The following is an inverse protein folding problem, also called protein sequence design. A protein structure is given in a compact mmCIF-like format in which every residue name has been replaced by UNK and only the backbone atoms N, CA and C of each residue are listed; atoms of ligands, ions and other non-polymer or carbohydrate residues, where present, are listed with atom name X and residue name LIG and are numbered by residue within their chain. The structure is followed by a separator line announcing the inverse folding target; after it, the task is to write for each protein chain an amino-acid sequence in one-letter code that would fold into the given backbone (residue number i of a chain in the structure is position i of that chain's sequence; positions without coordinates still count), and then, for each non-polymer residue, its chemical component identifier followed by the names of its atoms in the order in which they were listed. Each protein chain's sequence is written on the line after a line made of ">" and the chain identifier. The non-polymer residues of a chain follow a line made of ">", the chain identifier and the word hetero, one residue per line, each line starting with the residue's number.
data_IF_086246564852
#
_entry.id   IF_086246564852
#
_cell.length_a   1.000
_cell.length_b   1.000
_cell.length_c   1.000
_cell.angle_alpha   90.00
_cell.angle_beta   90.00
_cell.angle_gamma   90.00
#
_symmetry.space_group_name_H-M   'P 1'
#
loop_
_entity.id
_entity.type
_entity.pdbx_description
1 polymer ?
#
# COMPACT_ATOMS: atom_id res chain seq x y z
N UNK A 1 7.83 6.25 -5.45
CA UNK A 1 7.67 6.99 -4.07
C UNK A 1 7.43 5.94 -3.02
N UNK A 2 7.58 5.52 -1.89
CA UNK A 2 7.20 4.79 -1.05
C UNK A 2 7.09 5.62 0.36
N UNK A 3 6.08 5.04 0.94
CA UNK A 3 6.02 5.34 2.66
C UNK A 3 5.30 4.31 3.16
N UNK A 4 5.27 4.71 4.54
CA UNK A 4 4.66 4.03 5.43
C UNK A 4 3.46 4.11 6.27
N UNK A 5 2.68 3.45 6.96
CA UNK A 5 1.36 3.67 7.63
C UNK A 5 0.56 4.93 7.21
N UNK A 6 -0.40 5.98 7.76
CA UNK A 6 -0.81 6.74 7.07
C UNK A 6 0.15 7.62 6.70
N UNK A 7 0.98 8.35 7.32
CA UNK A 7 1.66 9.40 6.61
C UNK A 7 2.96 8.97 5.49
N UNK A 8 2.57 7.66 5.08
CA UNK A 8 3.57 7.47 4.16
C UNK A 8 2.81 6.45 3.43
N UNK A 9 1.64 5.27 3.43
CA UNK A 9 1.35 4.21 2.99
C UNK A 9 0.51 4.82 2.16
N UNK A 10 -0.52 5.10 2.78
CA UNK A 10 -1.87 5.88 2.85
C UNK A 10 -1.61 7.57 1.38
N UNK A 11 -0.80 8.21 1.88
CA UNK A 11 -0.19 9.33 0.95
C UNK A 11 0.31 9.06 -0.29
N UNK A 12 1.08 7.79 -0.14
CA UNK A 12 1.88 6.80 -0.73
C UNK A 12 0.78 6.82 -2.31
N UNK A 13 -0.68 5.94 -1.88
CA UNK A 13 -1.63 5.52 -2.96
C UNK A 13 -2.22 7.15 -3.89
N UNK A 14 -2.65 8.12 -2.32
CA UNK A 14 -3.06 8.99 -3.00
C UNK A 14 -2.22 10.24 -3.82
N UNK A 15 -0.94 10.45 -3.21
CA UNK A 15 -0.09 10.78 -4.67
C UNK A 15 0.00 10.30 -5.97
N UNK A 16 0.34 9.11 -5.86
CA UNK A 16 0.02 7.92 -7.50
C UNK A 16 -1.49 8.42 -8.12
N UNK A 17 -2.54 8.67 -7.00
CA UNK A 17 -3.98 9.03 -8.14
C UNK A 17 -3.61 10.11 -8.77
N UNK A 18 -2.70 11.25 -8.18
CA UNK A 18 -2.84 12.44 -8.56
C UNK A 18 -1.65 12.85 -9.42
N UNK A 19 -0.71 12.12 -9.33
CA UNK A 19 0.12 12.36 -10.37
C UNK A 19 1.21 11.49 -11.11
N UNK A 20 0.59 11.75 -12.44
CA UNK A 20 1.37 10.84 -13.40
C UNK A 20 2.58 10.44 -13.92
N UNK A 21 3.41 11.21 -13.50
CA UNK A 21 4.85 11.13 -13.80
C UNK A 21 6.06 9.91 -12.85
N UNK A 22 4.59 9.79 -11.72
CA UNK A 22 5.50 8.96 -10.85
C UNK A 22 5.59 7.03 -11.17
N UNK A 23 6.75 6.93 -11.38
CA UNK A 23 7.17 5.79 -12.21
C UNK A 23 6.71 4.06 -11.30
N UNK A 24 6.85 4.62 -9.82
CA UNK A 24 6.80 3.71 -9.28
C UNK A 24 6.16 3.90 -7.68
N UNK A 25 4.97 2.61 -7.11
CA UNK A 25 4.53 3.34 -5.58
C UNK A 25 5.01 1.80 -4.88
N UNK A 26 5.36 2.38 -3.72
CA UNK A 26 5.46 1.37 -2.49
C UNK A 26 4.66 1.25 -1.56
N UNK A 27 3.48 1.03 -1.50
CA UNK A 27 2.86 1.76 -0.13
C UNK A 27 2.77 0.02 1.25
N UNK A 28 3.32 0.79 2.04
CA UNK A 28 3.69 -0.22 3.87
C UNK A 28 2.28 0.06 4.20
N UNK A 29 1.44 -1.36 4.18
CA UNK A 29 0.48 -0.69 5.62
C UNK A 29 -0.60 0.65 5.47
N UNK A 30 -0.66 1.40 5.12
CA UNK A 30 -1.47 2.92 4.63
C UNK A 30 -3.23 2.22 4.70
N UNK A 31 -3.81 2.78 5.23
CA UNK A 31 -5.31 3.11 4.84
C UNK A 31 -5.54 2.99 3.60
N UNK A 32 -6.37 2.19 3.16
CA UNK A 32 -7.14 2.34 2.11
C UNK A 32 -8.89 3.20 1.43
N UNK A 33 -9.35 2.72 3.13
CA UNK A 33 -10.62 3.69 3.49
C UNK A 33 -10.03 4.33 4.90
N UNK A 34 -10.24 5.58 4.31
CA UNK A 34 -9.92 6.50 5.54
C UNK A 34 -10.98 6.22 6.43
N UNK A 35 -10.97 6.44 7.61
CA UNK A 35 -11.84 6.76 8.94
C UNK A 35 -13.18 7.94 8.62
N UNK A 36 -14.56 7.23 8.85
CA UNK A 36 -15.58 7.54 8.75
C UNK A 36 -15.63 9.00 9.47
N UNK A 37 -15.44 10.52 9.31
CA UNK A 37 -15.31 11.58 10.06
C UNK A 37 -16.80 12.06 9.54
N UNK A 38 -17.93 12.73 10.84
CA UNK A 38 -18.76 12.90 10.70
C UNK A 38 -19.05 14.61 9.66
N UNK A 39 -19.57 15.08 8.75
CA UNK A 39 -19.38 15.92 8.26
C UNK A 39 -17.88 16.11 7.44
N UNK A 40 -17.05 15.34 6.87
CA UNK A 40 -15.96 15.37 6.12
C UNK A 40 -16.05 14.95 5.26
N UNK A 41 -16.12 14.77 4.03
CA UNK A 41 -16.49 13.70 2.79
C UNK A 41 -14.76 14.29 2.04
N UNK A 42 -14.16 12.79 2.66
CA UNK A 42 -13.08 12.69 1.93
C UNK A 42 -12.60 11.50 1.12
N UNK A 43 -12.28 11.76 0.07
CA UNK A 43 -12.04 10.42 -0.90
C UNK A 43 -10.58 9.29 -0.52
N UNK A 44 -10.67 8.44 -0.31
CA UNK A 44 -9.54 7.59 0.32
C UNK A 44 -9.09 7.04 -0.93
N UNK A 45 -7.75 5.99 -1.21
CA UNK A 45 -6.97 5.34 -2.52
C UNK A 45 -8.41 4.45 -2.82
N UNK A 46 -9.12 3.72 -2.32
CA UNK A 46 -9.78 3.09 -2.93
C UNK A 46 -10.49 3.54 -4.19
N UNK A 47 -11.61 4.69 -3.62
CA UNK A 47 -12.38 5.58 -4.18
C UNK A 47 -11.40 6.33 -5.60
N UNK A 48 -10.00 6.26 -5.64
CA UNK A 48 -9.20 6.67 -6.40
C UNK A 48 -8.88 5.91 -7.04
N UNK A 49 -9.41 4.39 -6.90
CA UNK A 49 -7.83 3.29 -7.84
C UNK A 49 -7.70 3.62 -9.45
N UNK A 50 -9.28 3.99 -9.61
CA UNK A 50 -9.18 4.61 -11.45
C UNK A 50 -8.44 5.44 -11.74
N UNK A 51 -7.83 6.39 -11.43
CA UNK A 51 -7.23 6.94 -11.38
C UNK A 51 -5.35 6.73 -11.53
N UNK A 52 -5.12 5.99 -10.41
CA UNK A 52 -3.65 5.69 -10.19
C UNK A 52 -3.55 4.99 -12.08
N UNK A 53 -1.86 5.66 -12.30
CA UNK A 53 -1.50 4.98 -13.53
C UNK A 53 0.13 4.35 -13.76
N UNK A 54 0.12 4.68 -12.50
CA UNK A 54 1.68 3.86 -11.64
C UNK A 54 1.51 2.77 -10.96
N UNK A 55 2.18 1.74 -11.54
CA UNK A 55 2.69 0.53 -11.09
C UNK A 55 2.98 0.43 -9.41
N UNK A 56 2.01 -0.56 -8.69
CA UNK A 56 1.71 -0.19 -7.43
C UNK A 56 2.24 -1.85 -6.65
N UNK A 57 2.39 -1.77 -5.60
CA UNK A 57 3.03 -2.54 -4.72
C UNK A 57 2.22 -2.30 -3.61
N UNK A 58 1.36 -2.91 -2.72
CA UNK A 58 1.21 -3.02 -1.34
C UNK A 58 1.80 -4.03 -0.80
N UNK A 59 2.27 -3.63 0.17
CA UNK A 59 2.92 -4.45 2.15
C UNK A 59 1.72 -4.57 2.63
N UNK A 60 1.16 -5.18 3.13
CA UNK A 60 -0.17 -5.39 4.63
C UNK A 60 0.08 -6.60 5.13
N UNK A 61 0.04 -6.54 6.70
CA UNK A 61 -0.35 -7.23 7.37
C UNK A 61 -1.16 -8.29 7.54
N UNK A 62 -1.69 -9.42 7.33
CA UNK A 62 -2.98 -10.33 7.62
C UNK A 62 -3.74 -9.89 8.69
N UNK A 63 -2.86 -9.68 10.10
CA UNK A 63 -2.98 -9.47 11.08
C UNK A 63 -3.51 -8.26 11.49
N UNK A 64 -3.33 -7.32 10.94
CA UNK A 64 -3.60 -5.83 11.26
C UNK A 64 -5.17 -5.13 11.47
N UNK A 65 -5.67 -4.92 12.70
CA UNK A 65 -6.94 -4.45 12.82
C UNK A 65 -7.40 -3.45 12.51
N UNK A 66 -6.59 -2.62 11.89
CA UNK A 66 -6.70 -1.21 11.72
C UNK A 66 -7.33 -1.40 9.70
N UNK A 67 -6.47 -2.38 9.16
CA UNK A 67 -6.85 -2.59 7.85
C UNK A 67 -7.01 -4.12 7.23
N UNK A 68 -8.40 -4.45 6.93
CA UNK A 68 -8.95 -5.30 6.81
C UNK A 68 -8.56 -5.82 5.31
N UNK A 69 -7.97 -7.38 5.42
CA UNK A 69 -7.45 -8.10 4.69
C UNK A 69 -8.64 -8.03 3.01
N UNK A 70 -9.79 -7.64 3.40
CA UNK A 70 -10.62 -7.82 2.57
C UNK A 70 -10.76 -6.64 1.89
N UNK A 71 -10.32 -5.25 2.04
CA UNK A 71 -10.22 -3.96 1.83
C UNK A 71 -8.81 -3.62 0.59
N UNK A 72 -7.82 -5.25 1.02
CA UNK A 72 -6.65 -4.88 0.50
C UNK A 72 -6.96 -5.68 -0.81
N UNK A 73 -7.14 -6.50 -0.33
CA UNK A 73 -7.65 -7.59 -1.74
C UNK A 73 -9.03 -6.76 -3.23
N UNK A 74 -9.52 -5.65 -2.33
CA UNK A 74 -10.63 -5.25 -2.98
C UNK A 74 -9.52 -3.95 -3.82
N UNK A 75 -9.19 -3.21 -3.23
CA UNK A 75 -7.84 -1.73 -3.90
C UNK A 75 -7.02 -3.00 -5.16
N UNK A 76 -6.65 -4.01 -4.80
CA UNK A 76 -5.56 -5.05 -5.86
C UNK A 76 -6.89 -5.47 -7.07
N UNK A 77 -7.94 -5.56 -6.64
CA UNK A 77 -8.80 -5.83 -7.80
C UNK A 77 -9.44 -4.65 -8.50
N UNK A 78 -9.27 -3.69 -7.95
CA UNK A 78 -10.02 -2.68 -8.51
C UNK A 78 -8.86 -1.79 -9.52
N UNK A 79 -7.38 -1.95 -8.69
CA UNK A 79 -6.08 -1.32 -9.46
C UNK A 79 -6.44 -2.36 -10.68
N UNK A 80 -6.17 -3.31 -11.28
CA UNK A 80 -6.03 -4.56 -12.18
C UNK A 80 -7.53 -4.82 -12.92
N UNK A 81 -8.74 -4.31 -12.39
CA UNK A 81 -9.77 -4.02 -13.10
C UNK A 81 -9.78 -2.31 -14.26
N UNK A 82 -8.70 -1.80 -13.61
CA UNK A 82 -8.33 -0.48 -14.45
C UNK A 82 -7.04 -0.73 -15.22
N UNK A 83 -6.54 -1.84 -15.59
CA UNK A 83 -5.70 -2.34 -16.32
C UNK A 83 -4.12 -1.96 -15.86
N UNK A 84 -4.51 -1.43 -14.59
CA UNK A 84 -2.87 -1.57 -13.99
C UNK A 84 -1.83 -2.18 -13.31
N UNK A 85 -0.69 -2.12 -13.45
CA UNK A 85 0.18 -3.28 -12.51
C UNK A 85 -0.18 -2.78 -11.46
N UNK A 86 -0.80 -3.89 -10.71
CA UNK A 86 -0.59 -4.15 -8.92
C UNK A 86 -0.28 -5.31 -8.33
N UNK A 87 0.72 -5.40 -7.41
CA UNK A 87 1.01 -6.35 -6.80
C UNK A 87 0.47 -5.98 -4.96
N UNK A 88 -0.39 -6.66 -4.38
CA UNK A 88 -0.80 -6.83 -3.31
C UNK A 88 -0.11 -7.95 -1.97
N UNK A 89 0.75 -7.99 -0.94
CA UNK A 89 0.84 -8.91 -0.54
C UNK A 89 0.90 -9.00 0.82
N UNK A 90 -0.53 -9.61 1.20
CA UNK A 90 -0.60 -9.81 2.70
C UNK A 90 0.17 -10.93 3.58
N UNK A 91 0.72 -10.51 4.55
CA UNK A 91 2.09 -11.36 5.27
C UNK A 91 0.67 -11.96 6.57
N UNK A 92 0.30 -13.35 6.42
CA UNK A 92 0.00 -14.07 7.67
C UNK A 92 0.56 -13.81 8.90
N UNK A 93 -0.74 -13.25 9.73
CA UNK A 93 0.14 -13.15 11.74
C UNK A 93 1.00 -11.82 11.62
N UNK A 94 1.07 -10.64 10.67
CA UNK A 94 2.03 -9.42 10.63
C UNK A 94 0.76 -8.94 11.02
N UNK A 95 0.99 -8.32 12.04
CA UNK A 95 0.65 -7.13 12.55
C UNK A 95 0.42 -5.92 12.22
N UNK A 96 0.24 -4.60 12.30
CA UNK A 96 0.18 -2.91 11.66
C UNK A 96 1.74 -2.44 12.05
N UNK A 97 2.59 -2.00 11.39
CA UNK A 97 3.76 -1.78 11.41
C UNK A 97 4.64 -2.97 11.34
N UNK A 98 4.67 -4.16 11.04
CA UNK A 98 5.55 -5.75 10.94
C UNK A 98 6.95 -4.87 10.94
N UNK A 99 7.01 -3.93 9.89
CA UNK A 99 8.67 -3.73 9.17
C UNK A 99 9.34 -2.34 10.55
N UNK A 100 9.03 -2.41 11.46
CA UNK A 100 9.21 -1.42 12.15
C UNK A 100 10.23 -2.43 13.25
N UNK A 101 11.35 -1.94 13.47
CA UNK A 101 12.00 -2.99 14.63
C UNK A 101 12.29 -2.99 15.67
N UNK A 102 11.84 -1.68 15.55
CA UNK A 102 11.73 -0.48 17.58
C UNK A 102 10.42 -0.78 18.07
N UNK A 103 9.24 -1.55 17.01
CA UNK A 103 8.01 -1.67 18.59
C UNK A 103 7.61 -3.39 18.19
N UNK A 104 6.98 -3.63 18.90
CA UNK A 104 6.70 -5.14 19.18
C UNK A 104 5.73 -5.83 18.37
N UNK A 105 5.32 -5.39 17.43
CA UNK A 105 4.76 -5.70 16.20
C UNK A 105 5.74 -5.86 15.12
N UNK A 106 7.19 -5.92 15.45
CA UNK A 106 7.90 -6.00 13.68
C UNK A 106 7.85 -7.44 14.11
N UNK A 107 8.00 -8.08 13.00
CA UNK A 107 8.09 -9.67 12.39
C UNK A 107 9.24 -9.75 11.48
N UNK A 108 9.98 -9.82 11.49
CA UNK A 108 12.09 -10.19 10.37
C UNK A 108 11.35 -10.96 9.48
N UNK A 109 11.14 -11.92 9.29
CA UNK A 109 10.48 -12.86 8.12
C UNK A 109 9.84 -12.00 7.64
N UNK A 110 8.35 -11.53 7.47
CA UNK A 110 7.66 -10.55 6.94
C UNK A 110 8.63 -9.47 6.25
N UNK A 111 9.07 -8.89 7.40
CA UNK A 111 9.79 -7.57 7.13
C UNK A 111 11.03 -7.76 5.78
N UNK A 112 11.76 -8.93 5.93
CA UNK A 112 12.65 -9.17 4.85
C UNK A 112 12.42 -9.45 3.68
N UNK A 113 11.30 -10.50 3.81
CA UNK A 113 10.60 -10.57 2.46
C UNK A 113 9.93 -9.04 1.71
N UNK A 114 9.40 -8.28 2.78
CA UNK A 114 8.81 -7.41 2.22
C UNK A 114 9.85 -5.87 1.56
N UNK A 115 11.06 -5.72 1.87
CA UNK A 115 11.94 -4.85 1.50
C UNK A 115 12.58 -5.70 0.70
N UNK A 116 12.66 -6.69 0.31
CA UNK A 116 13.24 -7.37 -0.89
C UNK A 116 11.81 -7.30 -1.94
N UNK A 117 10.92 -7.36 -2.14
CA UNK A 117 9.82 -6.80 -2.58
C UNK A 117 9.98 -5.65 -3.11
N UNK A 118 10.37 -4.47 -2.27
CA UNK A 118 10.26 -3.65 -2.04
C UNK A 118 11.27 -3.12 -3.16
N UNK A 119 12.44 -3.41 -2.95
CA UNK A 119 13.49 -3.05 -3.94
C UNK A 119 13.73 -3.81 -5.24
N UNK A 120 12.95 -4.45 -5.83
CA UNK A 120 12.75 -5.47 -6.68
C UNK A 120 11.87 -4.53 -7.37
N UNK A 121 10.51 -3.62 -6.71
CA UNK A 121 9.72 -3.07 -7.59
C UNK A 121 10.22 -2.19 -7.69
N UNK A 122 11.16 -1.45 -7.13
CA UNK A 122 11.95 -0.09 -7.62
C UNK A 122 13.09 -0.17 -8.95
N UNK A 123 13.20 -1.16 -8.97
CA UNK A 123 14.63 -1.80 -9.74
C UNK A 123 14.11 -2.25 -10.93
N UNK A 124 12.64 -3.27 -10.98
CA UNK A 124 11.90 -2.89 -12.14
C UNK A 124 11.55 -2.00 -13.03
N UNK A 125 10.71 -1.10 -12.33
CA UNK A 125 10.47 0.31 -12.65
C UNK A 125 11.28 1.41 -12.98
N UNK A 126 12.15 1.94 -12.26
CA UNK A 126 13.23 2.59 -12.19
C UNK A 126 14.36 2.99 -12.81
N UNK A 127 14.92 1.74 -13.07
CA UNK A 127 15.72 1.27 -14.16
C UNK A 127 15.41 0.89 -15.58
N UNK A 128 15.10 1.68 -16.00
CA UNK A 128 15.20 1.91 -17.75
C UNK A 128 14.21 2.15 -18.08
#
# INVERSE_FOLDING_TARGET
>A
MTGFCRGGGMYTLLFAAHRRELKAAVAWYGQIRPAKTPGVRSAGPLDLAAQIKTPVLGLFGAADLGIPAADVKEMEAALKASGQTAEFVLYPGAPHAFFADYRPSYRPEAAGDAWRRCRAWFNKYLKG
#
